data_IF_070786843351
#
_entry.id   IF_070786843351
#
_cell.length_a   1.000
_cell.length_b   1.000
_cell.length_c   1.000
_cell.angle_alpha   90.00
_cell.angle_beta   90.00
_cell.angle_gamma   90.00
#
_symmetry.space_group_name_H-M   'P 1'
#
loop_
_entity.id
_entity.type
_entity.pdbx_description
1 polymer ?
#
# COMPACT_ATOMS: atom_id res chain seq x y z
N UNK A 1 -10.35 13.84 14.84
CA UNK A 1 -9.60 14.41 13.72
C UNK A 1 -10.14 13.28 12.28
N UNK A 2 -9.96 13.77 11.52
CA UNK A 2 -10.32 12.63 10.22
C UNK A 2 -9.12 12.85 9.95
N UNK A 3 -8.95 11.24 9.10
CA UNK A 3 -7.82 10.32 8.70
C UNK A 3 -6.96 11.00 7.48
N UNK A 4 -5.85 11.22 7.17
CA UNK A 4 -5.06 10.74 5.95
C UNK A 4 -5.16 9.75 5.22
N UNK A 5 -5.20 9.63 3.62
CA UNK A 5 -5.21 8.32 3.51
C UNK A 5 -3.76 8.84 2.00
N UNK A 6 -2.69 8.26 2.37
CA UNK A 6 -1.69 8.30 1.28
C UNK A 6 -1.26 7.43 0.22
N UNK A 7 -1.35 7.83 -0.78
CA UNK A 7 -1.39 6.66 -1.78
C UNK A 7 -0.30 6.86 -2.51
N UNK A 8 0.64 5.69 -2.49
CA UNK A 8 2.16 5.63 -2.99
C UNK A 8 1.96 4.88 -4.51
N UNK A 9 1.66 6.72 -4.89
CA UNK A 9 1.80 6.89 -7.13
C UNK A 9 2.97 6.41 -8.03
N UNK A 10 4.13 6.54 -6.84
CA UNK A 10 5.47 7.53 -7.46
C UNK A 10 6.01 6.15 -8.58
N UNK A 11 5.46 5.00 -8.24
CA UNK A 11 6.05 3.65 -8.90
C UNK A 11 4.73 3.32 -10.28
N UNK A 12 3.83 4.46 -10.56
CA UNK A 12 2.73 3.91 -11.47
C UNK A 12 3.27 4.29 -13.36
N UNK A 13 4.03 5.09 -12.80
CA UNK A 13 4.69 4.99 -14.45
C UNK A 13 5.87 4.34 -14.84
N UNK A 14 6.51 3.68 -14.11
CA UNK A 14 7.33 2.37 -14.07
C UNK A 14 6.41 1.15 -15.18
N UNK A 15 5.73 0.86 -14.49
CA UNK A 15 4.62 -0.76 -14.37
C UNK A 15 4.61 -0.14 -16.37
N UNK A 16 3.38 0.67 -16.15
CA UNK A 16 2.77 0.69 -17.27
C UNK A 16 3.14 1.29 -18.44
N UNK A 17 4.80 1.77 -18.63
CA UNK A 17 5.13 2.63 -19.62
C UNK A 17 5.08 4.17 -19.56
N UNK A 18 4.54 4.51 -18.17
CA UNK A 18 3.46 6.14 -18.66
C UNK A 18 2.49 6.26 -17.99
N UNK A 19 1.94 7.23 -17.32
CA UNK A 19 0.75 7.83 -16.94
C UNK A 19 -0.14 7.87 -17.75
N UNK A 20 0.04 7.95 -19.01
CA UNK A 20 -0.81 7.75 -20.41
C UNK A 20 -1.52 6.21 -20.86
N UNK A 21 -0.62 5.41 -20.59
CA UNK A 21 -1.20 4.20 -20.92
C UNK A 21 -1.74 3.28 -19.46
N UNK A 22 -2.18 3.85 -18.21
CA UNK A 22 -2.64 3.40 -17.15
C UNK A 22 -4.38 3.53 -17.89
N UNK A 23 -5.07 2.31 -18.18
CA UNK A 23 -6.28 1.75 -18.92
C UNK A 23 -7.39 1.81 -17.77
N UNK A 24 -8.60 2.84 -18.13
CA UNK A 24 -9.89 2.48 -17.08
C UNK A 24 -10.05 1.56 -17.12
N UNK A 25 -10.55 0.97 -15.69
CA UNK A 25 -11.62 -0.29 -15.41
C UNK A 25 -12.90 0.55 -15.21
N UNK A 26 -13.55 0.98 -14.89
CA UNK A 26 -14.86 1.36 -14.86
C UNK A 26 -15.77 1.86 -16.12
N UNK A 27 -17.03 1.86 -15.75
CA UNK A 27 -18.12 1.71 -17.12
C UNK A 27 -18.15 3.24 -17.77
N UNK A 28 -17.60 4.32 -16.95
CA UNK A 28 -17.34 5.59 -17.28
C UNK A 28 -16.09 6.40 -17.62
N UNK A 29 -15.10 5.33 -17.65
CA UNK A 29 -13.95 5.56 -17.63
C UNK A 29 -12.87 5.77 -16.09
N UNK A 30 -12.97 5.69 -15.43
CA UNK A 30 -12.80 5.65 -14.21
C UNK A 30 -11.48 4.55 -14.23
N UNK A 31 -10.27 4.97 -13.23
CA UNK A 31 -9.17 4.08 -13.07
C UNK A 31 -9.24 3.27 -12.01
N UNK A 32 -8.88 2.41 -11.00
CA UNK A 32 -8.60 1.81 -9.84
C UNK A 32 -8.71 2.55 -8.79
N UNK A 33 -7.82 4.13 -9.06
CA UNK A 33 -7.38 5.13 -7.79
C UNK A 33 -8.58 5.96 -7.79
N UNK A 34 -9.52 5.84 -8.59
CA UNK A 34 -10.56 6.40 -8.62
C UNK A 34 -11.51 6.04 -7.56
N UNK A 35 -12.08 4.73 -7.40
CA UNK A 35 -12.54 3.90 -6.19
C UNK A 35 -11.94 4.23 -5.22
N UNK A 36 -10.67 4.19 -4.32
CA UNK A 36 -9.66 4.25 -3.53
C UNK A 36 -10.42 5.70 -3.64
N UNK A 37 -10.36 6.29 -3.77
CA UNK A 37 -10.49 8.06 -3.33
C UNK A 37 -12.18 8.26 -3.02
N UNK A 38 -13.43 7.29 -3.69
CA UNK A 38 -14.16 7.37 -3.51
C UNK A 38 -14.61 6.86 -2.34
N UNK A 39 -14.10 5.31 -1.79
CA UNK A 39 -14.39 4.80 -1.13
C UNK A 39 -13.67 5.45 0.81
N UNK A 40 -12.51 6.17 0.39
CA UNK A 40 -11.97 6.57 1.71
C UNK A 40 -12.89 8.08 1.52
N UNK A 41 -13.69 8.87 0.91
CA UNK A 41 -14.02 9.87 1.25
C UNK A 41 -15.55 9.52 1.87
N UNK A 42 -16.40 8.34 1.42
CA UNK A 42 -17.31 7.54 1.82
C UNK A 42 -16.59 7.33 3.14
N UNK A 43 -15.57 6.85 3.37
CA UNK A 43 -15.21 6.47 5.02
C UNK A 43 -14.77 7.72 5.91
N UNK A 44 -14.47 8.42 5.20
CA UNK A 44 -14.86 9.71 6.44
C UNK A 44 -13.43 10.13 6.31
N UNK A 45 -12.30 9.78 5.20
CA UNK A 45 -10.70 10.50 5.46
C UNK A 45 -10.97 11.81 5.05
N UNK A 46 -10.34 12.69 5.18
CA UNK A 46 -10.68 14.13 5.12
C UNK A 46 -9.78 14.89 3.65
N UNK A 47 -8.69 14.17 3.82
CA UNK A 47 -7.59 14.64 2.97
C UNK A 47 -6.95 13.41 2.49
N UNK A 48 -6.85 13.51 0.63
CA UNK A 48 -5.58 12.52 0.23
C UNK A 48 -4.16 13.31 0.13
N UNK A 49 -2.87 12.32 0.21
CA UNK A 49 -1.94 12.71 -0.34
C UNK A 49 -1.50 11.68 -1.04
N UNK A 50 -0.95 12.37 -2.38
CA UNK A 50 -0.06 11.45 -3.35
C UNK A 50 1.21 11.91 -3.31
N UNK A 51 1.65 10.49 -2.98
CA UNK A 51 3.37 9.92 -3.26
C UNK A 51 3.61 10.04 -4.70
N UNK A 52 4.50 11.18 -5.58
CA UNK A 52 4.47 10.67 -6.63
C UNK A 52 5.93 11.17 -6.85
N UNK A 53 6.68 10.81 -8.51
CA UNK A 53 7.69 11.90 -8.46
C UNK A 53 7.50 12.98 -9.69
N UNK A 54 8.38 13.65 -9.34
CA UNK A 54 8.42 15.31 -9.55
C UNK A 54 8.08 15.50 -10.64
N UNK A 55 8.40 14.47 -11.76
CA UNK A 55 8.52 15.18 -13.24
C UNK A 55 7.10 14.18 -13.85
N UNK A 56 6.28 13.98 -13.04
CA UNK A 56 5.03 13.13 -13.51
C UNK A 56 3.97 14.18 -12.78
N UNK A 57 4.57 15.41 -12.02
CA UNK A 57 3.27 16.42 -11.37
C UNK A 57 2.41 16.81 -12.15
N UNK A 58 2.83 17.79 -13.49
CA UNK A 58 2.24 18.53 -14.14
C UNK A 58 1.29 17.84 -15.06
N UNK A 59 1.36 16.41 -15.40
CA UNK A 59 0.48 15.26 -15.91
C UNK A 59 -0.51 14.53 -14.92
N UNK A 60 -0.15 14.10 -13.74
CA UNK A 60 -0.91 14.17 -12.02
C UNK A 60 -2.38 14.56 -12.15
N UNK A 61 -1.22 16.31 -11.80
CA UNK A 61 -2.45 17.14 -11.25
C UNK A 61 -3.87 17.70 -12.32
N UNK A 62 -3.29 17.74 -13.25
CA UNK A 62 -4.05 17.71 -14.82
C UNK A 62 -5.36 16.25 -14.07
N UNK A 63 -4.70 15.55 -13.83
CA UNK A 63 -5.67 14.00 -13.98
C UNK A 63 -6.33 13.85 -12.41
N UNK A 64 -6.19 14.54 -11.37
CA UNK A 64 -6.94 14.39 -10.20
C UNK A 64 -7.41 15.52 -9.65
N UNK A 65 -6.83 16.56 -10.10
CA UNK A 65 -7.27 18.07 -8.86
C UNK A 65 -8.57 18.34 -9.05
N UNK A 66 -9.18 18.61 -10.47
CA UNK A 66 -10.80 18.74 -11.11
C UNK A 66 -11.47 17.33 -10.60
N UNK A 67 -10.73 16.52 -10.80
CA UNK A 67 -11.53 14.92 -10.26
C UNK A 67 -12.04 14.30 -8.92
N UNK A 68 -11.43 15.18 -8.06
CA UNK A 68 -11.70 15.12 -6.75
C UNK A 68 -11.38 16.03 -5.97
N UNK A 69 -11.59 17.27 -6.26
CA UNK A 69 -11.57 18.58 -5.58
C UNK A 69 -12.62 19.12 -4.59
N UNK A 70 -13.98 18.60 -5.44
CA UNK A 70 -15.15 18.57 -4.68
C UNK A 70 -15.42 17.64 -3.66
N UNK A 71 -14.73 16.67 -3.72
CA UNK A 71 -14.96 14.96 -2.66
C UNK A 71 -13.90 14.80 -1.20
N UNK A 72 -12.74 15.43 -1.12
CA UNK A 72 -11.56 15.52 -0.68
C UNK A 72 -10.64 16.33 -0.54
N UNK A 73 -9.98 16.70 0.84
CA UNK A 73 -8.64 17.60 -0.03
C UNK A 73 -7.60 16.75 -0.25
N UNK A 74 -6.96 17.36 -1.55
CA UNK A 74 -5.91 16.72 -2.32
C UNK A 74 -4.23 17.51 -1.89
N UNK A 75 -3.64 16.76 -1.54
CA UNK A 75 -2.33 17.21 -1.70
C UNK A 75 -1.28 16.24 -2.08
N UNK A 76 0.19 16.66 -2.47
CA UNK A 76 1.10 16.68 -3.65
C UNK A 76 2.61 15.90 -2.86
N UNK A 77 3.15 14.90 -2.25
CA UNK A 77 4.05 14.89 -1.63
C UNK A 77 5.39 14.27 -2.79
N UNK A 78 6.44 14.05 -2.44
CA UNK A 78 7.35 13.94 -4.11
C UNK A 78 8.34 13.03 -3.40
N UNK A 79 8.67 11.95 -4.02
CA UNK A 79 9.50 10.89 -3.61
C UNK A 79 10.72 11.33 -4.68
N UNK A 80 11.67 12.30 -4.26
CA UNK A 80 12.74 12.52 -4.65
C UNK A 80 14.27 11.48 -3.91
N UNK A 81 15.33 11.19 -4.73
CA UNK A 81 16.38 10.53 -4.42
C UNK A 81 17.11 11.09 -3.05
N UNK A 82 16.82 12.43 -3.49
CA UNK A 82 17.68 12.83 -2.55
C UNK A 82 17.34 13.55 -1.33
N UNK A 83 15.86 13.30 -1.23
CA UNK A 83 15.31 13.45 0.38
C UNK A 83 15.52 12.70 1.41
N UNK A 84 16.81 12.47 1.50
CA UNK A 84 17.55 11.91 2.67
C UNK A 84 18.12 12.53 3.77
N UNK A 85 17.48 11.35 5.21
CA UNK A 85 18.10 12.37 6.12
C UNK A 85 19.79 12.47 6.74
N UNK A 86 20.54 11.78 5.96
CA UNK A 86 22.15 11.84 5.58
C UNK A 86 22.47 11.86 4.26
N UNK A 87 23.81 12.58 4.00
CA UNK A 87 24.70 12.44 2.44
C UNK A 87 24.32 11.13 2.24
N UNK A 88 24.21 10.71 0.87
CA UNK A 88 24.20 9.52 0.03
C UNK A 88 25.60 9.46 -0.92
N UNK A 89 26.99 9.13 -0.61
CA UNK A 89 27.97 9.48 -1.69
C UNK A 89 27.54 8.96 -3.03
N UNK A 90 27.11 7.63 -3.18
CA UNK A 90 26.34 6.86 -3.77
C UNK A 90 25.21 7.77 -4.90
N UNK A 91 24.73 8.47 -4.59
CA UNK A 91 23.45 8.67 -4.78
C UNK A 91 23.21 9.36 -6.29
N UNK A 92 24.42 9.45 -6.91
CA UNK A 92 24.63 10.33 -8.07
C UNK A 92 24.46 9.22 -9.51
N UNK A 93 24.88 7.84 -8.80
CA UNK A 93 24.91 6.66 -9.74
C UNK A 93 23.22 5.95 -9.59
N UNK A 94 22.68 6.53 -8.26
CA UNK A 94 21.40 5.43 -8.03
C UNK A 94 20.53 6.09 -9.20
N UNK A 95 19.79 4.71 -9.60
CA UNK A 95 19.09 4.76 -10.43
C UNK A 95 17.61 4.45 -9.91
N UNK A 96 17.19 3.05 -8.94
CA UNK A 96 16.28 2.44 -8.56
C UNK A 96 15.46 3.87 -7.14
N UNK A 97 14.36 3.94 -7.04
CA UNK A 97 13.87 4.51 -6.06
C UNK A 97 14.40 3.68 -4.74
N UNK A 98 14.25 4.56 -3.24
CA UNK A 98 14.65 4.05 -2.31
C UNK A 98 13.45 2.93 -1.45
N UNK A 99 12.54 3.10 -1.91
CA UNK A 99 11.26 1.54 -1.69
C UNK A 99 10.31 2.87 -1.19
N UNK A 100 9.29 1.87 -0.23
CA UNK A 100 8.14 2.22 0.27
C UNK A 100 8.22 2.98 1.60
N UNK A 101 9.35 2.60 2.07
CA UNK A 101 9.45 3.23 3.35
C UNK A 101 9.80 4.68 3.61
N UNK A 102 10.71 5.24 2.05
CA UNK A 102 10.89 5.98 1.67
C UNK A 102 9.93 6.65 1.07
N UNK A 103 8.76 6.51 0.60
CA UNK A 103 7.81 7.07 -0.49
C UNK A 103 7.00 7.51 0.69
N UNK A 104 6.69 6.73 2.46
CA UNK A 104 6.03 7.08 3.33
C UNK A 104 6.78 8.22 3.63
N UNK A 105 7.98 8.19 4.21
CA UNK A 105 8.97 9.47 4.60
C UNK A 105 9.08 10.56 3.90
N UNK A 106 9.02 10.75 2.22
CA UNK A 106 8.72 11.85 1.71
C UNK A 106 7.49 12.59 2.23
N UNK A 107 6.23 11.67 2.44
CA UNK A 107 4.78 12.27 3.01
C UNK A 107 4.95 13.00 4.18
N UNK A 108 5.83 12.81 5.14
CA UNK A 108 5.98 13.17 6.64
C UNK A 108 5.49 14.38 6.97
N UNK A 109 5.96 15.72 6.16
CA UNK A 109 4.85 17.14 6.02
C UNK A 109 3.75 16.82 6.18
N UNK A 110 3.11 15.66 5.15
CA UNK A 110 1.86 15.91 5.21
C UNK A 110 0.72 15.22 5.93
N UNK A 111 1.43 14.19 7.24
CA UNK A 111 0.78 13.35 7.63
C UNK A 111 0.91 13.84 9.26
N UNK A 112 0.31 14.68 9.90
CA UNK A 112 -0.10 15.79 10.83
C UNK A 112 -1.25 14.54 11.62
N UNK A 113 -2.20 13.94 10.50
CA UNK A 113 -3.17 13.25 11.47
C UNK A 113 -3.07 11.81 11.68
N UNK A 114 -4.08 11.13 11.77
CA UNK A 114 -3.81 9.48 11.58
C UNK A 114 -4.23 9.25 10.48
N UNK A 115 -3.11 7.89 9.78
CA UNK A 115 -3.10 8.09 8.20
C UNK A 115 -3.33 6.89 8.01
N UNK A 116 -3.77 6.26 6.81
CA UNK A 116 -3.56 5.19 6.11
C UNK A 116 -2.38 5.25 5.01
N UNK A 117 -2.44 3.85 4.50
CA UNK A 117 -1.01 3.65 3.58
C UNK A 117 -1.95 3.06 2.40
N UNK A 118 -1.94 3.20 1.18
CA UNK A 118 -2.21 2.11 -0.04
C UNK A 118 -1.35 2.89 -1.07
N UNK A 119 -1.49 1.31 -2.08
CA UNK A 119 -0.59 1.46 -3.45
C UNK A 119 -1.90 2.07 -4.42
N UNK A 120 -1.13 2.78 -5.27
CA UNK A 120 -2.11 3.39 -6.12
C UNK A 120 -3.05 2.68 -7.11
N UNK A 121 -2.28 1.45 -7.40
CA UNK A 121 -2.94 0.48 -8.06
C UNK A 121 -3.55 -0.46 -8.10
N UNK A 122 -4.19 -1.05 -6.79
CA UNK A 122 -4.75 -2.19 -6.16
C UNK A 122 -5.82 -1.62 -5.87
N UNK A 123 -7.30 -2.38 -6.00
CA UNK A 123 -8.46 -1.73 -5.94
C UNK A 123 -8.67 -2.88 -4.32
N UNK A 124 -9.29 -2.08 -3.04
CA UNK A 124 -8.85 -2.52 -1.48
C UNK A 124 -10.66 -2.85 -1.64
N UNK A 125 -11.46 -2.37 -2.04
CA UNK A 125 -12.98 -2.50 -1.40
C UNK A 125 -12.99 -1.39 -0.74
N UNK A 126 -14.16 -1.31 -0.76
CA UNK A 126 -15.15 0.27 0.49
C UNK A 126 -14.88 -0.87 1.89
N UNK A 127 -14.89 -1.96 2.20
CA UNK A 127 -14.69 -2.76 3.45
C UNK A 127 -13.58 -2.37 4.40
N UNK A 128 -11.92 -1.93 3.44
CA UNK A 128 -11.06 -2.27 3.78
C UNK A 128 -10.81 -0.53 4.33
N UNK A 129 -11.32 0.59 3.61
CA UNK A 129 -11.67 1.73 3.71
C UNK A 129 -11.84 1.65 5.39
N UNK A 130 -13.71 1.60 5.44
CA UNK A 130 -13.95 1.49 6.25
C UNK A 130 -13.40 1.15 7.76
N UNK A 131 -12.64 0.12 7.40
CA UNK A 131 -11.66 -0.67 9.05
C UNK A 131 -10.86 0.12 9.11
N UNK A 132 -10.04 0.69 8.75
CA UNK A 132 -9.15 1.56 8.47
C UNK A 132 -9.39 2.73 9.38
N UNK A 133 -10.84 3.53 9.01
CA UNK A 133 -11.22 4.80 9.07
C UNK A 133 -11.86 4.67 10.60
N UNK A 134 -12.43 3.15 10.68
CA UNK A 134 -12.81 2.82 12.46
C UNK A 134 -11.91 2.88 12.93
N UNK A 135 -10.68 1.93 12.73
CA UNK A 135 -9.80 2.02 13.96
C UNK A 135 -8.35 3.57 14.22
N UNK A 136 -8.39 4.36 12.55
CA UNK A 136 -7.67 5.79 12.65
C UNK A 136 -8.99 6.68 13.67
N UNK A 137 -9.91 6.60 13.75
CA UNK A 137 -10.90 7.16 14.61
C UNK A 137 -11.12 6.74 15.86
N UNK A 138 -11.11 5.63 16.42
CA UNK A 138 -11.29 5.65 17.84
C UNK A 138 -10.35 6.06 18.73
N UNK A 139 -10.84 6.53 19.83
CA UNK A 139 -10.34 7.26 20.82
C UNK A 139 -9.36 6.89 21.50
N UNK A 140 -9.37 5.21 21.72
CA UNK A 140 -8.28 4.20 22.31
C UNK A 140 -7.56 4.23 21.55
N UNK A 141 -7.68 4.10 19.98
CA UNK A 141 -6.14 4.02 19.13
C UNK A 141 -5.82 5.02 19.06
N UNK A 142 -6.25 6.21 19.06
CA UNK A 142 -5.57 8.04 19.31
C UNK A 142 -4.75 8.07 20.07
N UNK A 143 -4.96 7.56 21.15
CA UNK A 143 -4.43 7.32 22.84
C UNK A 143 -3.01 6.32 22.47
N UNK A 144 -2.96 5.72 21.76
CA UNK A 144 -1.71 4.67 21.83
C UNK A 144 -1.14 4.82 20.52
N UNK A 145 0.25 5.55 20.96
CA UNK A 145 0.88 5.90 19.62
C UNK A 145 1.99 4.63 18.96
N UNK A 146 1.72 3.03 19.52
CA UNK A 146 2.71 1.97 19.74
C UNK A 146 1.51 1.04 18.83
N UNK A 147 0.40 1.28 18.43
CA UNK A 147 -0.38 0.36 17.84
C UNK A 147 -0.78 0.94 16.46
N UNK A 148 -0.61 0.24 15.30
CA UNK A 148 -0.63 0.26 13.68
C UNK A 148 -2.36 -1.08 13.80
N UNK A 149 -2.15 -0.63 12.17
CA UNK A 149 -3.22 -1.44 11.35
C UNK A 149 -2.81 -1.97 10.09
N UNK A 150 -2.67 -3.13 10.10
CA UNK A 150 -3.10 -3.73 8.62
C UNK A 150 -3.95 -4.47 8.30
N UNK A 151 -4.70 -4.31 7.18
CA UNK A 151 -5.85 -4.76 6.65
C UNK A 151 -5.11 -5.95 6.13
N UNK A 152 -5.83 -7.13 6.35
CA UNK A 152 -5.24 -8.23 5.94
C UNK A 152 -6.14 -8.80 5.07
N UNK A 153 -6.34 -9.22 4.05
CA UNK A 153 -6.77 -10.34 3.32
C UNK A 153 -6.90 -11.84 3.36
N UNK A 154 -7.59 -12.57 2.45
CA UNK A 154 -7.73 -14.11 2.57
C UNK A 154 -6.92 -14.11 1.33
N UNK A 155 -6.14 -15.35 1.38
CA UNK A 155 -5.04 -15.20 0.31
C UNK A 155 -5.94 -15.82 -1.28
N UNK A 156 -6.92 -16.76 -0.93
CA UNK A 156 -8.12 -16.52 -2.03
C UNK A 156 -8.59 -15.89 -2.82
N UNK A 157 -8.78 -14.74 -2.08
CA UNK A 157 -9.36 -13.63 -2.59
C UNK A 157 -8.09 -12.27 -3.21
N UNK A 158 -7.23 -12.95 -3.60
CA UNK A 158 -5.82 -12.18 -3.98
C UNK A 158 -5.19 -13.07 -5.24
N UNK A 159 -5.65 -14.06 -5.24
CA UNK A 159 -4.93 -14.77 -6.67
C UNK A 159 -5.58 -13.97 -7.88
N UNK A 160 -4.64 -14.19 -9.06
CA UNK A 160 -4.64 -14.17 -10.37
C UNK A 160 -4.61 -15.68 -11.38
N UNK A 161 -5.70 -15.51 -12.13
CA UNK A 161 -5.91 -16.42 -13.16
C UNK A 161 -5.47 -16.87 -14.05
N UNK A 162 -4.27 -15.82 -14.46
CA UNK A 162 -3.13 -15.55 -15.66
C UNK A 162 -1.71 -15.94 -15.17
N UNK A 163 -1.24 -15.85 -13.57
CA UNK A 163 -0.23 -16.38 -13.40
C UNK A 163 -0.09 -16.61 -11.65
N UNK A 164 1.24 -16.07 -11.10
CA UNK A 164 1.49 -16.11 -9.98
C UNK A 164 1.59 -14.91 -9.07
N UNK A 165 1.69 -14.71 -8.48
CA UNK A 165 1.64 -13.30 -7.25
C UNK A 165 2.56 -12.87 -6.53
N UNK A 166 3.19 -12.25 -5.95
CA UNK A 166 3.80 -11.97 -4.67
C UNK A 166 2.94 -10.96 -3.71
N UNK A 167 3.15 -11.80 -1.94
CA UNK A 167 2.26 -11.01 -1.09
C UNK A 167 3.42 -11.21 -0.27
N UNK A 168 2.77 -10.61 1.04
CA UNK A 168 3.55 -10.00 2.65
C UNK A 168 2.50 -11.39 3.22
N UNK A 169 2.83 -12.61 3.42
CA UNK A 169 2.10 -13.11 4.15
C UNK A 169 2.51 -13.25 5.43
N UNK A 170 1.09 -12.65 6.28
CA UNK A 170 0.86 -12.64 8.18
C UNK A 170 1.44 -13.52 8.82
N UNK A 171 1.83 -13.59 9.83
CA UNK A 171 1.71 -14.58 10.82
C UNK A 171 0.79 -13.92 12.18
N UNK A 172 -0.37 -14.27 12.90
CA UNK A 172 -0.85 -13.70 13.68
C UNK A 172 -1.19 -14.53 14.72
N UNK A 173 -0.89 -13.82 16.12
CA UNK A 173 -1.33 -14.52 17.44
C UNK A 173 -2.70 -14.79 17.76
N UNK A 174 -3.03 -14.96 18.61
CA UNK A 174 -5.06 -15.39 19.03
C UNK A 174 -5.72 -13.94 19.34
N UNK A 175 -4.95 -12.88 19.58
CA UNK A 175 -5.48 -11.29 19.69
C UNK A 175 -6.05 -10.97 18.24
N UNK A 176 -4.96 -11.44 17.46
CA UNK A 176 -4.96 -10.70 15.80
C UNK A 176 -3.76 -9.46 16.14
N UNK A 177 -2.83 -9.69 16.99
CA UNK A 177 -1.51 -9.02 16.30
C UNK A 177 -0.38 -9.83 15.81
N UNK A 178 -0.32 -8.95 14.70
CA UNK A 178 0.92 -9.33 13.42
C UNK A 178 1.84 -9.99 14.70
N UNK A 179 2.50 -10.87 14.71
CA UNK A 179 3.94 -11.30 14.86
C UNK A 179 4.61 -11.31 13.71
N UNK A 180 4.41 -11.80 12.57
CA UNK A 180 5.44 -11.22 11.64
C UNK A 180 5.20 -11.46 10.26
N UNK A 181 5.88 -10.26 9.05
CA UNK A 181 5.04 -10.45 7.82
C UNK A 181 6.30 -11.00 6.76
N UNK A 182 6.23 -12.25 6.35
CA UNK A 182 7.66 -13.04 5.27
C UNK A 182 6.73 -12.38 3.97
N UNK A 183 7.81 -11.62 2.91
CA UNK A 183 7.10 -11.51 1.71
C UNK A 183 7.41 -13.00 0.67
N UNK A 184 6.66 -13.54 0.24
CA UNK A 184 6.44 -14.38 -0.47
C UNK A 184 6.23 -14.04 -2.31
N UNK A 185 7.05 -14.93 -3.07
CA UNK A 185 6.71 -15.33 -4.47
C UNK A 185 6.32 -15.89 -5.08
N UNK A 186 5.85 -16.28 -6.67
CA UNK A 186 5.24 -17.42 -7.22
C UNK A 186 4.23 -18.18 -6.41
N UNK A 187 3.52 -17.35 -6.29
CA UNK A 187 2.41 -17.41 -5.13
C UNK A 187 1.24 -17.84 -6.25
N UNK A 188 0.46 -19.23 -6.43
CA UNK A 188 -0.62 -19.13 -6.97
C UNK A 188 -0.80 -20.77 -6.97
N UNK A 189 -1.81 -21.44 -7.80
CA UNK A 189 -2.46 -22.91 -8.06
C UNK A 189 -1.38 -23.13 -8.68
N UNK A 190 -0.57 -24.49 -8.37
CA UNK A 190 0.31 -25.56 -9.27
C UNK A 190 -0.08 -26.51 -9.41
N UNK A 191 -1.34 -27.22 -10.13
CA UNK A 191 -1.83 -28.03 -10.48
C UNK A 191 -2.63 -28.55 -9.38
N UNK A 192 -3.95 -28.63 -9.36
CA UNK A 192 -4.80 -29.17 -8.55
C UNK A 192 -5.09 -27.78 -7.54
N UNK A 193 -6.15 -28.07 -6.26
CA UNK A 193 -6.30 -27.29 -5.26
C UNK A 193 -5.48 -26.24 -4.48
N UNK A 194 -4.28 -26.70 -4.49
CA UNK A 194 -2.58 -26.45 -3.19
C UNK A 194 -2.41 -25.42 -4.08
N UNK A 195 -2.27 -24.55 -3.31
CA UNK A 195 -1.67 -22.80 -3.09
C UNK A 195 -0.30 -23.29 -3.01
N UNK A 196 1.09 -23.19 -4.04
CA UNK A 196 2.16 -23.43 -3.66
C UNK A 196 2.84 -21.93 -3.99
N UNK A 197 3.90 -21.56 -3.10
CA UNK A 197 4.66 -20.47 -2.92
C UNK A 197 6.21 -20.88 -2.74
N UNK A 198 6.58 -19.60 -2.91
CA UNK A 198 8.15 -19.48 -2.29
C UNK A 198 8.28 -18.56 -1.26
N UNK A 199 8.68 -18.92 -0.61
CA UNK A 199 9.30 -17.83 0.92
C UNK A 199 10.58 -16.79 0.56
N UNK A 200 10.97 -16.37 1.89
CA UNK A 200 11.90 -15.68 1.21
C UNK A 200 13.10 -15.77 1.54
N UNK A 201 13.49 -17.19 1.75
CA UNK A 201 14.76 -17.95 1.65
C UNK A 201 14.43 -18.76 -0.10
N UNK A 202 13.49 -18.74 -0.87
CA UNK A 202 12.93 -19.19 -2.04
C UNK A 202 12.95 -20.56 -1.90
N UNK A 203 12.45 -21.04 -0.70
CA UNK A 203 12.19 -22.29 -0.67
C UNK A 203 10.93 -22.72 -0.64
N UNK A 204 10.18 -23.90 -1.37
CA UNK A 204 8.92 -24.11 -1.88
C UNK A 204 8.23 -24.60 -0.66
N UNK A 205 7.10 -23.62 -0.48
CA UNK A 205 5.89 -23.60 0.18
C UNK A 205 4.39 -23.79 0.28
N UNK A 206 3.68 -24.86 0.85
CA UNK A 206 2.42 -24.68 0.41
C UNK A 206 1.86 -23.77 1.14
N UNK A 207 0.51 -22.73 1.05
CA UNK A 207 -0.42 -22.30 1.59
C UNK A 207 -1.90 -22.36 1.62
N UNK A 208 -2.35 -22.33 2.41
CA UNK A 208 -4.18 -22.66 2.92
C UNK A 208 -4.66 -21.08 1.47
N UNK A 209 -5.69 -21.62 1.36
CA UNK A 209 -7.02 -20.27 1.22
C UNK A 209 -7.08 -19.13 1.51
N UNK A 210 -7.24 -19.46 3.23
CA UNK A 210 -7.23 -18.60 4.47
C UNK A 210 -6.33 -17.80 4.98
N UNK A 211 -4.79 -17.93 4.01
CA UNK A 211 -3.85 -17.44 5.02
C UNK A 211 -4.03 -15.79 4.68
N UNK A 212 -3.75 -15.33 5.99
CA UNK A 212 -3.56 -13.98 5.64
C UNK A 212 -2.74 -13.39 4.91
N UNK A 213 -3.16 -12.59 4.21
CA UNK A 213 -1.96 -11.91 3.37
C UNK A 213 -1.86 -10.10 3.57
N UNK A 214 -1.12 -9.24 3.17
CA UNK A 214 -1.14 -8.07 3.38
C UNK A 214 -0.74 -7.44 1.70
N UNK A 215 -1.54 -6.46 1.41
CA UNK A 215 -1.36 -5.68 0.42
C UNK A 215 -1.13 -4.44 0.53
N UNK A 216 -0.37 -4.76 1.63
CA UNK A 216 0.36 -3.30 1.40
C UNK A 216 -0.57 -1.59 1.76
N UNK A 217 -2.09 -2.16 2.99
CA UNK A 217 -2.80 -1.45 3.51
C UNK A 217 -2.67 -1.50 5.03
N UNK A 218 -2.16 -0.33 4.99
CA UNK A 218 -1.78 -0.24 6.75
C UNK A 218 -2.37 1.27 7.22
N UNK A 219 -2.40 1.61 8.85
CA UNK A 219 -2.91 2.58 9.43
C UNK A 219 -2.07 2.44 10.49
N UNK A 220 -1.64 4.31 10.71
CA UNK A 220 -0.53 4.37 11.63
C UNK A 220 -1.39 5.74 12.40
N UNK A 221 -0.90 5.84 13.59
CA UNK A 221 -1.08 7.11 14.55
C UNK A 221 -0.78 8.41 13.99
N UNK A 222 -1.07 9.85 14.27
CA UNK A 222 -0.61 10.93 13.72
C UNK A 222 1.02 10.78 14.59
N UNK A 223 1.91 11.73 13.47
CA UNK A 223 3.32 11.98 13.83
C UNK A 223 4.19 10.77 13.91
N UNK A 224 3.53 9.00 13.44
CA UNK A 224 4.28 7.91 13.16
C UNK A 224 5.22 7.98 11.75
N UNK A 225 5.09 8.75 11.45
CA UNK A 225 6.28 8.74 10.64
C UNK A 225 7.54 9.94 10.80
N UNK A 226 7.48 10.25 11.87
CA UNK A 226 8.80 10.65 12.45
C UNK A 226 9.67 9.56 13.12
N UNK A 227 9.17 8.12 13.07
CA UNK A 227 9.95 6.92 13.53
C UNK A 227 10.56 6.51 12.29
N UNK A 228 10.45 6.43 10.91
CA UNK A 228 10.87 6.38 9.83
C UNK A 228 11.86 7.40 9.86
N UNK A 229 12.32 8.72 10.19
CA UNK A 229 13.89 9.17 9.75
C UNK A 229 15.10 8.42 10.52
N UNK A 230 15.25 7.95 11.74
CA UNK A 230 16.20 7.16 12.36
C UNK A 230 16.52 6.11 11.48
N UNK A 231 15.62 5.20 11.48
CA UNK A 231 15.40 3.52 10.58
C UNK A 231 15.95 4.21 9.40
N UNK A 232 15.66 5.12 8.24
CA UNK A 232 15.81 5.43 6.96
C UNK A 232 17.85 5.64 6.82
N UNK A 233 18.55 6.37 7.72
CA UNK A 233 19.41 6.80 8.67
C UNK A 233 19.94 5.42 8.57
N UNK A 234 19.91 4.73 9.00
CA UNK A 234 20.47 3.32 9.69
C UNK A 234 20.19 2.78 8.24
N UNK A 235 19.61 2.43 7.58
CA UNK A 235 19.46 2.08 6.16
C UNK A 235 20.19 2.69 5.40
N UNK A 236 20.41 3.75 5.28
CA UNK A 236 21.29 4.54 4.25
C UNK A 236 22.74 3.91 4.78
N UNK A 237 22.97 4.09 6.02
CA UNK A 237 24.62 3.32 6.58
C UNK A 237 25.17 2.49 6.31
N UNK A 238 23.95 1.49 6.12
CA UNK A 238 24.66 -0.23 6.09
C UNK A 238 24.60 -0.23 4.61
N UNK A 239 22.97 -0.02 3.72
CA UNK A 239 23.13 -0.65 2.86
C UNK A 239 22.70 0.63 1.53
N UNK A 240 22.88 1.84 1.48
CA UNK A 240 23.00 3.21 0.62
C UNK A 240 23.89 2.72 -0.33
N UNK A 241 24.98 2.36 -0.03
CA UNK A 241 26.04 2.08 -1.09
C UNK A 241 25.46 0.83 -2.28
N UNK A 242 24.60 0.31 -2.08
CA UNK A 242 24.30 -0.99 -3.40
C UNK A 242 23.16 -0.33 -3.57
N UNK A 243 23.55 -0.56 -5.16
CA UNK A 243 22.73 0.48 -6.21
C UNK A 243 21.25 0.09 -6.26
N UNK A 244 20.30 -1.09 -5.04
CA UNK A 244 19.45 -1.66 -5.36
C UNK A 244 18.58 -2.18 -4.31
N UNK A 245 19.66 -1.36 -3.14
CA UNK A 245 19.12 -1.79 -1.76
C UNK A 245 17.49 -1.15 -1.73
N UNK A 246 16.22 -1.66 -1.02
CA UNK A 246 14.91 -0.76 -1.12
C UNK A 246 14.67 -0.58 0.72
N UNK A 247 14.15 0.13 0.97
CA UNK A 247 13.91 0.62 2.58
C UNK A 247 12.32 0.40 2.27
N UNK A 248 12.14 -1.20 2.87
CA UNK A 248 10.46 -1.60 2.48
C UNK A 248 9.66 -0.70 3.63
N UNK A 249 8.43 -0.38 3.72
CA UNK A 249 7.53 0.02 4.85
C UNK A 249 7.39 -1.30 6.01
N UNK A 250 6.75 -2.48 5.39
CA UNK A 250 6.75 -3.58 5.98
C UNK A 250 8.29 -3.61 7.00
N UNK A 251 9.72 -3.82 6.53
CA UNK A 251 10.80 -3.89 7.06
C UNK A 251 10.57 -2.97 8.52
N UNK A 252 10.10 -1.60 7.77
CA UNK A 252 10.37 -0.49 9.05
C UNK A 252 9.40 -0.59 10.17
N UNK A 253 8.12 -1.14 9.84
CA UNK A 253 7.57 -1.77 11.18
C UNK A 253 7.94 -2.99 11.56
N UNK A 254 8.09 -4.08 11.24
CA UNK A 254 8.97 -5.21 11.89
C UNK A 254 9.93 -4.75 12.83
N UNK A 255 10.75 -3.57 12.20
CA UNK A 255 11.85 -2.80 13.29
C UNK A 255 11.39 -2.45 14.51
N UNK A 256 10.13 -1.67 14.38
CA UNK A 256 9.75 -0.70 15.72
C UNK A 256 8.77 -1.79 16.45
N UNK A 257 8.53 -2.74 15.73
CA UNK A 257 7.60 -4.26 16.70
C UNK A 257 8.78 -4.44 17.40
N UNK A 258 10.01 -5.05 16.77
CA UNK A 258 11.20 -5.50 17.58
C UNK A 258 11.96 -4.33 18.80
N UNK A 259 12.30 -3.27 18.46
CA UNK A 259 12.36 -2.45 19.43
C UNK A 259 12.04 -1.24 19.78
N UNK A 260 10.40 -1.19 19.81
CA UNK A 260 9.84 0.21 20.69
C UNK A 260 8.88 -0.62 21.09
N UNK A 261 8.48 -1.90 20.90
CA UNK A 261 7.37 -2.85 21.65
C UNK A 261 5.92 -2.17 21.14
N UNK A 262 6.33 -1.75 19.65
CA UNK A 262 4.98 -1.35 19.00
C UNK A 262 4.63 -2.96 18.48
N UNK A 263 3.11 -2.58 18.22
CA UNK A 263 2.29 -3.52 17.85
C UNK A 263 1.50 -3.38 16.73
N UNK A 264 1.56 -4.21 16.06
CA UNK A 264 0.48 -4.25 14.65
C UNK A 264 -0.77 -4.66 14.80
N UNK A 265 -2.09 -4.56 14.60
CA UNK A 265 -3.44 -5.12 14.57
C UNK A 265 -3.52 -6.03 13.11
N UNK A 266 -3.98 -6.93 13.17
CA UNK A 266 -4.07 -7.55 11.60
C UNK A 266 -5.61 -7.36 11.12
N UNK A 267 -6.17 -6.57 10.65
CA UNK A 267 -7.61 -6.19 10.33
C UNK A 267 -8.06 -7.01 9.13
N UNK A 268 -8.92 -8.03 9.82
CA UNK A 268 -9.49 -9.19 8.52
C UNK A 268 -10.35 -8.11 7.39
N UNK A 269 -9.83 -8.36 6.36
CA UNK A 269 -11.35 -8.00 5.40
C UNK A 269 -11.61 -8.90 4.78
N UNK A 270 -13.07 -9.24 4.37
CA UNK A 270 -13.25 -9.69 3.49
C UNK A 270 -13.50 -9.51 1.89
N UNK A 271 -13.35 -7.76 1.74
CA UNK A 271 -13.69 -7.50 0.36
C UNK A 271 -12.49 -8.28 -0.67
N UNK A 272 -12.90 -8.47 -2.08
CA UNK A 272 -11.82 -9.32 -2.85
C UNK A 272 -11.10 -8.17 -3.18
N UNK A 273 -9.94 -8.62 -3.72
CA UNK A 273 -9.01 -7.73 -4.11
C UNK A 273 -9.01 -7.89 -5.87
N UNK A 274 -8.97 -6.87 -6.54
CA UNK A 274 -9.03 -6.71 -7.72
C UNK A 274 -7.42 -5.73 -8.27
N UNK A 275 -6.64 -6.52 -8.89
CA UNK A 275 -5.16 -5.44 -9.37
C UNK A 275 -4.83 -6.04 -10.61
N UNK A 276 -3.92 -5.65 -11.71
CA UNK A 276 -3.85 -5.85 -13.23
C UNK A 276 -1.98 -5.94 -12.65
N UNK A 277 -2.05 -7.15 -12.22
CA UNK A 277 -0.80 -7.68 -12.32
C UNK A 277 -0.03 -7.86 -13.43
N UNK A 278 -0.88 -8.39 -14.33
CA UNK A 278 -0.85 -8.91 -15.52
C UNK A 278 -1.58 -8.34 -16.61
N UNK A 279 -1.49 -7.55 -17.69
CA UNK A 279 -2.58 -6.94 -18.77
C UNK A 279 -3.32 -7.80 -18.93
N UNK A 280 -3.44 -9.17 -19.31
CA UNK A 280 -4.59 -9.85 -19.33
C UNK A 280 -5.56 -10.15 -18.31
N UNK A 281 -4.78 -9.51 -16.74
CA UNK A 281 -6.11 -9.24 -15.88
C UNK A 281 -7.48 -8.41 -15.99
N UNK A 282 -6.81 -7.35 -16.97
CA UNK A 282 -7.92 -5.88 -16.98
C UNK A 282 -9.20 -6.58 -17.62
N UNK A 283 -9.24 -7.16 -18.67
CA UNK A 283 -11.06 -7.71 -18.83
C UNK A 283 -11.88 -8.33 -17.70
N UNK A 284 -10.97 -9.09 -16.43
CA UNK A 284 -11.58 -9.45 -15.21
C UNK A 284 -11.71 -8.47 -14.23
N UNK A 285 -10.82 -7.78 -13.82
CA UNK A 285 -11.00 -6.59 -13.25
C UNK A 285 -12.16 -5.72 -13.88
N UNK A 286 -12.30 -5.13 -14.95
CA UNK A 286 -13.86 -4.23 -15.37
C UNK A 286 -14.78 -5.00 -15.64
N UNK A 287 -14.88 -6.40 -15.63
CA UNK A 287 -16.47 -7.33 -15.41
C UNK A 287 -16.78 -7.17 -14.21
N UNK A 288 -15.53 -7.25 -12.76
CA UNK A 288 -15.83 -7.23 -11.66
C UNK A 288 -15.97 -5.88 -11.12
N UNK A 289 -15.54 -4.83 -11.42
CA UNK A 289 -15.95 -3.56 -11.32
C UNK A 289 -17.34 -3.40 -11.79
N UNK A 290 -17.95 -3.67 -12.93
CA UNK A 290 -19.38 -3.05 -13.58
C UNK A 290 -19.77 -3.92 -13.07
N UNK A 291 -19.63 -5.12 -12.59
CA UNK A 291 -20.90 -5.98 -11.43
C UNK A 291 -20.99 -5.30 -10.13
N UNK A 292 -19.73 -4.70 -9.61
CA UNK A 292 -19.97 -3.76 -8.32
C UNK A 292 -21.31 -2.51 -8.79
N UNK A 293 -20.70 -1.89 -9.69
CA UNK A 293 -21.69 -1.00 -10.15
C UNK A 293 -22.96 -1.37 -10.32
N UNK A 294 -22.84 -2.51 -11.19
CA UNK A 294 -24.61 -3.30 -11.20
C UNK A 294 -25.46 -3.22 -9.78
N UNK A 295 -24.72 -3.50 -9.13
CA UNK A 295 -24.88 -4.27 -7.72
C UNK A 295 -25.37 -2.95 -7.09
N UNK A 296 -25.17 -1.74 -6.75
CA UNK A 296 -25.27 -0.18 -6.86
C UNK A 296 -24.16 -0.36 -5.54
N UNK A 297 -23.18 -0.50 -5.35
CA UNK A 297 -21.78 -0.12 -4.82
C UNK A 297 -21.18 0.92 -5.07
N UNK A 298 -21.16 1.59 -6.46
CA UNK A 298 -20.55 2.66 -6.99
C UNK A 298 -21.46 3.51 -8.05
#
# INVERSE_FOLDING_TARGET
>A
MQPTLLVLAAGMGSRFGGLKQMEPVGPNGEWILDYSVLDASRAGFGKIVFVIRKEMEAEFRKLTESKYADKIEVAYAFQEKQDTPIKVPTLSERQKPWGTGHAVYAAREHLDAPFAVINADDFYGADAFKTLANFLTDPKQQADQETYALVGYKLSNTLSEHGTVSRGVCKTDDTGSLLSIEEHSDIGYQGGDSIQAKNAASESVTLSEDTLVSLNCWGFPAGWASKLEPLFQSFLEERGAEPKSEFYLPAAVDELIRTQNARTLALPCDSRWLGVTYREDLPSVREAIAQLCSDGEY
#
